data_IF_086227181876
#
_entry.id   IF_086227181876
#
_cell.length_a   1.000
_cell.length_b   1.000
_cell.length_c   1.000
_cell.angle_alpha   90.00
_cell.angle_beta   90.00
_cell.angle_gamma   90.00
#
_symmetry.space_group_name_H-M   'P 1'
#
loop_
_entity.id
_entity.type
_entity.pdbx_description
1 polymer ?
#
# COMPACT_ATOMS: atom_id res chain seq x y z
N UNK A 1 32.45 -49.89 -36.91
CA UNK A 1 33.26 -48.87 -36.37
C UNK A 1 32.55 -47.75 -37.45
N UNK A 2 32.76 -46.61 -36.89
CA UNK A 2 32.72 -44.87 -37.15
C UNK A 2 30.96 -44.39 -38.01
N UNK A 3 30.35 -43.94 -37.72
CA UNK A 3 30.50 -42.54 -36.77
C UNK A 3 29.09 -41.85 -36.56
N UNK A 4 28.81 -41.62 -35.72
CA UNK A 4 27.85 -40.41 -35.33
C UNK A 4 27.89 -39.41 -36.13
N UNK A 5 26.97 -38.56 -36.45
CA UNK A 5 26.30 -37.65 -36.55
C UNK A 5 25.50 -36.75 -35.97
N UNK A 6 26.75 -35.86 -34.73
CA UNK A 6 26.06 -35.27 -34.00
C UNK A 6 25.49 -34.10 -34.44
N UNK A 7 24.11 -33.95 -34.11
CA UNK A 7 22.75 -32.60 -34.27
C UNK A 7 23.71 -31.90 -33.35
N UNK A 8 24.74 -30.82 -33.07
CA UNK A 8 25.27 -29.80 -32.09
C UNK A 8 23.78 -28.87 -32.25
N UNK A 9 22.74 -29.07 -31.26
CA UNK A 9 22.15 -27.66 -30.47
C UNK A 9 23.38 -26.56 -30.55
N UNK A 10 23.21 -25.60 -31.75
CA UNK A 10 24.09 -24.38 -30.97
C UNK A 10 23.10 -23.54 -30.00
N UNK A 11 23.42 -23.47 -28.92
CA UNK A 11 22.78 -23.07 -27.44
C UNK A 11 23.63 -21.38 -28.05
N UNK A 12 22.58 -20.83 -28.13
CA UNK A 12 22.97 -19.21 -28.68
C UNK A 12 23.02 -18.33 -26.68
N UNK A 13 24.21 -18.55 -26.74
CA UNK A 13 24.44 -17.72 -25.04
C UNK A 13 23.87 -16.23 -25.15
N UNK A 14 23.74 -15.37 -25.62
CA UNK A 14 24.09 -14.11 -26.16
C UNK A 14 22.60 -13.81 -25.66
N UNK A 15 21.17 -14.56 -25.61
CA UNK A 15 20.04 -14.41 -25.49
C UNK A 15 19.69 -14.75 -24.29
N UNK A 16 20.30 -15.50 -23.44
CA UNK A 16 19.83 -16.00 -22.11
C UNK A 16 20.62 -14.91 -21.26
N UNK A 17 21.60 -14.50 -21.52
CA UNK A 17 22.26 -13.74 -20.79
C UNK A 17 21.82 -12.56 -20.44
N UNK A 18 20.81 -11.51 -22.22
CA UNK A 18 20.39 -10.33 -21.88
C UNK A 18 18.98 -10.40 -21.12
N UNK A 19 18.28 -11.25 -21.32
CA UNK A 19 17.01 -11.88 -20.37
C UNK A 19 17.56 -12.02 -18.88
N UNK A 20 18.44 -12.65 -18.13
CA UNK A 20 18.91 -12.93 -16.77
C UNK A 20 19.09 -11.46 -16.32
N UNK A 21 19.88 -10.69 -17.14
CA UNK A 21 20.58 -9.33 -16.79
C UNK A 21 19.57 -8.38 -16.18
N UNK A 22 18.27 -8.69 -17.01
CA UNK A 22 16.72 -7.75 -17.26
C UNK A 22 16.27 -8.13 -16.07
N UNK A 23 16.08 -9.46 -15.79
CA UNK A 23 14.95 -9.92 -14.66
C UNK A 23 15.90 -9.87 -13.94
N UNK A 24 17.31 -9.89 -13.42
CA UNK A 24 17.96 -9.40 -12.25
C UNK A 24 17.68 -7.67 -11.58
N UNK A 25 17.79 -7.13 -12.79
CA UNK A 25 17.43 -5.47 -12.22
C UNK A 25 15.99 -5.40 -12.18
N UNK A 26 14.67 -6.22 -12.73
CA UNK A 26 13.81 -5.90 -12.42
C UNK A 26 13.60 -6.51 -10.99
N UNK A 27 14.24 -7.82 -10.29
CA UNK A 27 14.52 -8.13 -8.80
C UNK A 27 14.73 -7.08 -7.91
N UNK A 28 15.70 -6.71 -8.25
CA UNK A 28 16.50 -5.53 -7.28
C UNK A 28 15.30 -3.99 -7.60
N UNK A 29 14.81 -3.87 -8.61
CA UNK A 29 13.89 -3.01 -8.24
C UNK A 29 12.54 -2.93 -7.25
N UNK A 30 12.33 -4.13 -7.64
CA UNK A 30 11.07 -4.99 -6.55
C UNK A 30 11.33 -4.69 -5.16
N UNK A 31 12.50 -5.01 -5.01
CA UNK A 31 13.10 -5.45 -4.10
C UNK A 31 13.52 -4.18 -2.85
N UNK A 32 14.04 -2.92 -3.99
CA UNK A 32 14.14 -1.74 -3.28
C UNK A 32 13.19 -1.26 -3.53
N UNK A 33 12.00 -1.03 -3.86
CA UNK A 33 10.63 -0.48 -3.80
C UNK A 33 10.14 -0.78 -2.97
N UNK A 34 9.44 -2.42 -1.87
CA UNK A 34 9.20 -3.22 -0.88
C UNK A 34 9.79 -2.77 0.04
N UNK A 35 11.42 -2.42 -0.03
CA UNK A 35 12.20 -2.17 1.29
C UNK A 35 11.66 -0.56 1.76
N UNK A 36 12.00 0.67 0.70
CA UNK A 36 11.09 1.69 1.06
C UNK A 36 9.69 1.93 1.46
N UNK A 37 8.88 1.05 0.86
CA UNK A 37 7.67 1.26 1.18
C UNK A 37 7.12 0.33 2.31
N UNK A 38 8.40 -0.88 2.94
CA UNK A 38 8.37 -1.02 4.64
C UNK A 38 8.86 0.00 5.45
N UNK A 39 9.99 0.61 4.90
CA UNK A 39 10.55 1.57 5.99
C UNK A 39 9.71 3.34 6.39
N UNK A 40 8.74 3.20 5.47
CA UNK A 40 7.83 4.24 5.15
C UNK A 40 6.47 3.76 6.33
N UNK A 41 6.00 2.72 5.78
CA UNK A 41 4.68 2.49 6.19
C UNK A 41 5.16 1.32 8.02
N UNK A 42 6.03 1.10 8.05
CA UNK A 42 6.79 1.05 9.52
C UNK A 42 7.26 1.45 10.32
N UNK A 43 7.34 3.11 9.55
CA UNK A 43 7.87 3.84 10.39
C UNK A 43 6.95 4.60 11.51
N UNK A 44 7.49 4.02 12.85
CA UNK A 44 7.00 4.99 14.27
C UNK A 44 6.74 6.21 14.36
N UNK A 45 7.21 7.10 13.03
CA UNK A 45 7.22 8.00 13.25
C UNK A 45 6.15 9.40 12.52
N UNK A 46 5.81 8.21 11.50
CA UNK A 46 4.52 8.23 10.91
C UNK A 46 2.99 7.64 11.26
N UNK A 47 2.24 8.79 11.47
CA UNK A 47 0.52 8.31 11.42
C UNK A 47 0.05 7.49 9.86
N UNK A 48 0.24 6.47 8.97
CA UNK A 48 -0.21 6.14 8.16
C UNK A 48 -1.63 5.13 8.33
N UNK A 49 -2.63 5.72 7.49
CA UNK A 49 -4.18 5.07 7.60
C UNK A 49 -5.02 4.63 6.04
N UNK A 50 -5.02 3.56 5.82
CA UNK A 50 -5.81 3.44 4.50
C UNK A 50 -7.16 2.92 4.60
N UNK A 51 -7.88 3.79 3.55
CA UNK A 51 -9.37 2.83 3.71
C UNK A 51 -9.80 1.78 2.90
N UNK A 52 -11.11 1.05 2.90
CA UNK A 52 -11.41 0.76 1.49
C UNK A 52 -12.63 1.59 0.60
N UNK A 53 -13.04 1.47 0.08
CA UNK A 53 -14.19 2.26 -0.50
C UNK A 53 -15.27 2.71 0.07
N UNK A 54 -15.34 2.25 1.33
CA UNK A 54 -16.71 2.47 2.01
C UNK A 54 -15.57 3.06 3.25
N UNK A 55 -14.96 3.52 3.40
CA UNK A 55 -14.24 3.84 4.83
C UNK A 55 -13.61 3.44 5.51
N UNK A 56 -13.86 2.11 5.65
CA UNK A 56 -13.36 0.88 6.49
C UNK A 56 -11.95 1.15 6.57
N UNK A 57 -10.73 0.74 8.07
CA UNK A 57 -10.02 0.90 8.11
C UNK A 57 -9.15 -0.66 7.68
N UNK A 58 -8.18 0.10 6.79
CA UNK A 58 -7.25 -1.52 5.56
C UNK A 58 -6.13 -1.90 6.25
N UNK A 59 -5.18 -0.38 6.15
CA UNK A 59 -4.16 -0.23 7.15
C UNK A 59 -3.80 0.82 7.83
N UNK A 60 -3.09 0.30 9.26
CA UNK A 60 -3.37 0.85 10.51
C UNK A 60 -1.78 0.63 10.97
N UNK A 61 -0.52 1.40 10.46
CA UNK A 61 0.20 1.03 10.90
C UNK A 61 0.89 1.72 12.17
N UNK A 62 2.50 0.90 12.83
CA UNK A 62 2.45 1.15 14.02
C UNK A 62 3.12 2.57 14.57
N UNK A 63 3.19 3.48 13.63
CA UNK A 63 2.84 5.09 13.96
C UNK A 63 1.59 5.74 14.36
N UNK A 64 0.69 4.85 13.33
CA UNK A 64 -0.96 5.26 13.53
C UNK A 64 -1.18 4.80 15.38
N UNK A 65 -0.78 3.44 15.48
CA UNK A 65 -1.18 2.77 16.52
C UNK A 65 -0.51 3.65 18.02
N UNK A 66 0.66 3.80 18.22
CA UNK A 66 1.50 4.91 18.75
C UNK A 66 1.20 6.61 18.95
N UNK A 67 0.65 7.05 17.79
CA UNK A 67 -0.30 8.35 17.93
C UNK A 67 -1.56 8.79 18.32
N UNK A 68 -2.26 7.33 17.87
CA UNK A 68 -3.71 7.49 18.06
C UNK A 68 -4.18 6.38 19.31
N UNK A 69 -2.97 5.98 19.94
CA UNK A 69 -3.17 4.80 20.88
C UNK A 69 -4.36 3.58 20.77
N UNK A 70 -4.65 3.39 19.62
CA UNK A 70 -5.46 2.38 19.01
C UNK A 70 -4.58 1.26 18.78
N UNK A 71 -5.11 -0.35 19.09
CA UNK A 71 -4.23 -1.49 18.62
C UNK A 71 -4.80 -1.53 17.24
N UNK A 72 -3.88 -2.35 16.17
CA UNK A 72 -4.64 -2.42 14.92
C UNK A 72 -5.51 -3.39 14.69
N UNK A 73 -5.20 -4.43 15.65
CA UNK A 73 -6.54 -5.50 15.72
C UNK A 73 -7.71 -5.08 16.40
N UNK A 74 -7.78 -4.21 16.86
CA UNK A 74 -9.13 -2.83 16.98
C UNK A 74 -10.13 -2.26 16.37
N UNK A 75 -9.32 -1.74 15.16
CA UNK A 75 -9.31 -0.79 14.76
C UNK A 75 -9.98 -1.14 12.95
N UNK A 76 -8.62 -2.21 12.21
CA UNK A 76 -8.91 -2.72 10.89
C UNK A 76 -9.55 -3.47 10.82
N UNK A 77 -10.33 -3.53 9.36
CA UNK A 77 -11.43 -4.69 9.01
C UNK A 77 -13.00 -4.12 9.78
N UNK A 78 -12.83 -3.43 10.85
CA UNK A 78 -13.59 -3.14 12.19
C UNK A 78 -14.63 -1.82 11.82
N UNK A 79 -14.00 -0.74 11.95
CA UNK A 79 -14.26 0.49 12.04
C UNK A 79 -13.61 1.67 10.84
N UNK A 80 -14.26 3.09 10.98
CA UNK A 80 -13.83 4.04 10.22
C UNK A 80 -12.51 5.08 10.65
N UNK A 81 -12.02 5.69 10.21
CA UNK A 81 -11.10 6.83 11.13
C UNK A 81 -12.27 8.03 11.58
N UNK A 82 -13.60 8.20 11.02
CA UNK A 82 -14.31 9.09 11.83
C UNK A 82 -14.85 8.38 13.52
N UNK A 83 -14.65 7.03 13.38
CA UNK A 83 -15.32 6.30 14.86
C UNK A 83 -14.02 6.64 15.90
N UNK A 84 -12.85 7.12 15.48
CA UNK A 84 -11.57 7.54 16.27
C UNK A 84 -11.54 8.81 15.83
N UNK A 85 -12.30 9.97 15.73
CA UNK A 85 -12.38 11.38 15.85
C UNK A 85 -13.32 11.90 16.65
N UNK A 86 -13.05 12.98 16.70
CA UNK A 86 -14.17 14.15 17.65
C UNK A 86 -15.41 13.76 17.01
N UNK A 87 -16.22 13.37 17.35
CA UNK A 87 -17.59 13.25 16.38
C UNK A 87 -18.22 15.39 16.26
N UNK A 88 -18.12 15.79 16.69
CA UNK A 88 -17.99 17.19 17.10
C UNK A 88 -17.30 18.08 15.99
N UNK A 89 -15.93 17.65 15.80
CA UNK A 89 -15.01 18.31 14.78
C UNK A 89 -15.84 17.88 13.39
N UNK A 90 -15.90 16.31 13.46
CA UNK A 90 -16.46 15.52 12.42
C UNK A 90 -17.96 16.12 11.39
N UNK A 91 -19.14 17.00 12.67
CA UNK A 91 -20.03 16.86 12.31
C UNK A 91 -19.82 18.55 11.52
N UNK A 92 -19.06 19.24 12.68
CA UNK A 92 -18.83 20.93 11.81
C UNK A 92 -17.77 20.53 10.32
N UNK A 93 -17.24 20.01 9.98
CA UNK A 93 -16.19 20.05 8.90
C UNK A 93 -17.19 18.83 7.96
N UNK A 94 -18.06 18.41 8.10
CA UNK A 94 -19.71 17.89 7.11
C UNK A 94 -20.03 18.83 6.79
N UNK A 95 -20.52 20.14 7.66
CA UNK A 95 -21.01 21.00 7.54
C UNK A 95 -20.60 22.30 6.79
N UNK A 96 -19.51 22.17 6.90
CA UNK A 96 -18.63 23.13 6.26
C UNK A 96 -18.57 23.00 5.10
N UNK A 97 -18.22 21.52 4.34
CA UNK A 97 -17.90 21.03 3.02
C UNK A 97 -19.18 21.28 2.16
N UNK A 98 -20.33 20.84 3.39
CA UNK A 98 -21.94 20.88 2.57
C UNK A 98 -22.02 22.44 1.83
N UNK A 99 -21.86 23.19 2.82
CA UNK A 99 -21.95 24.63 1.86
C UNK A 99 -21.25 25.12 0.80
N UNK A 100 -19.81 25.09 1.14
CA UNK A 100 -18.64 24.64 0.05
C UNK A 100 -18.68 24.30 -1.14
N UNK A 101 -19.33 23.34 -1.16
CA UNK A 101 -20.04 22.40 -2.30
C UNK A 101 -21.45 22.02 -2.98
N UNK A 102 -21.61 23.10 -2.07
CA UNK A 102 -23.92 23.30 -2.49
C UNK A 102 -24.11 21.54 -2.47
N UNK A 103 -24.01 20.82 -1.57
CA UNK A 103 -24.35 19.28 -1.94
C UNK A 103 -24.15 18.83 -0.55
N UNK A 104 -25.28 18.29 0.04
CA UNK A 104 -24.89 17.58 1.15
C UNK A 104 -23.88 16.54 1.80
N UNK A 105 -23.22 16.47 2.75
CA UNK A 105 -22.02 15.51 3.05
C UNK A 105 -22.32 15.25 4.42
N UNK A 106 -22.54 13.88 4.25
CA UNK A 106 -22.94 12.91 5.67
C UNK A 106 -21.63 13.07 6.47
N UNK A 107 -21.96 13.57 8.04
CA UNK A 107 -21.27 13.20 8.71
C UNK A 107 -20.15 12.10 8.94
N UNK A 108 -18.64 11.41 8.77
CA UNK A 108 -18.30 10.30 9.01
C UNK A 108 -17.23 10.59 7.83
N UNK A 109 -17.20 9.57 7.20
CA UNK A 109 -16.14 8.87 5.99
C UNK A 109 -16.27 10.13 4.96
N UNK A 110 -17.39 10.86 4.83
CA UNK A 110 -17.16 11.46 3.62
C UNK A 110 -16.88 13.38 3.61
N UNK A 111 -17.11 13.19 5.28
CA UNK A 111 -16.63 14.98 6.13
C UNK A 111 -15.26 15.23 6.05
#
# INVERSE_FOLDING_TARGET
>A
MSKEIHDSIILNPVADTATSITEAGRQESLLRTGALQNAIFNSANFSSIATDAKGVIQIFNVGAERMLGYAAADVMNKITPADISDPQEVIARAKALSAELDTPITPGFEA
#
